data_IF_262010355065
#
_entry.id   IF_262010355065
#
_cell.length_a   1.000
_cell.length_b   1.000
_cell.length_c   1.000
_cell.angle_alpha   90.00
_cell.angle_beta   90.00
_cell.angle_gamma   90.00
#
_symmetry.space_group_name_H-M   'P 1'
#
loop_
_entity.id
_entity.type
_entity.pdbx_description
1 polymer ?
#
# COMPACT_ATOMS: atom_id res chain seq x y z
N UNK A 1 -16.57 3.80 15.83
CA UNK A 1 -15.23 3.67 15.42
C UNK A 1 -15.52 4.23 13.66
N UNK A 2 -15.35 5.27 13.46
CA UNK A 2 -14.70 5.48 12.01
C UNK A 2 -14.51 4.52 11.19
N UNK A 3 -14.74 3.76 10.91
CA UNK A 3 -14.20 2.58 9.63
C UNK A 3 -13.21 3.30 8.21
N UNK A 4 -12.44 3.08 8.23
CA UNK A 4 -11.76 3.24 6.81
C UNK A 4 -11.96 2.84 5.51
N UNK A 5 -12.32 3.40 4.65
CA UNK A 5 -12.66 2.82 3.66
C UNK A 5 -11.71 2.78 2.40
N UNK A 6 -11.51 2.48 1.02
CA UNK A 6 -10.98 1.69 0.34
C UNK A 6 -11.29 2.84 -0.68
N UNK A 7 -10.02 3.41 -1.43
CA UNK A 7 -10.58 4.11 -2.70
C UNK A 7 -11.08 3.46 -3.79
N UNK A 8 -12.19 3.94 -3.73
CA UNK A 8 -12.69 2.70 -5.06
C UNK A 8 -13.17 3.83 -6.22
N UNK A 9 -12.96 5.17 -6.89
CA UNK A 9 -12.81 5.64 -8.02
C UNK A 9 -11.78 5.83 -8.25
N UNK A 10 -11.94 4.46 -9.49
CA UNK A 10 -10.46 4.84 -10.42
C UNK A 10 -9.57 5.86 -10.53
N UNK A 11 -10.14 7.00 -11.06
CA UNK A 11 -9.63 8.75 -11.41
C UNK A 11 -9.13 9.08 -10.28
N UNK A 12 -9.93 9.07 -8.77
CA UNK A 12 -9.10 9.25 -7.90
C UNK A 12 -7.75 8.80 -7.48
N UNK A 13 -8.24 7.44 -7.58
CA UNK A 13 -7.28 6.42 -6.80
C UNK A 13 -5.58 7.04 -7.82
N UNK A 14 -5.96 7.12 -9.20
CA UNK A 14 -4.87 7.56 -10.39
C UNK A 14 -4.23 8.95 -9.42
N UNK A 15 -5.40 9.68 -9.36
CA UNK A 15 -5.02 11.20 -8.44
C UNK A 15 -4.23 11.08 -7.49
N UNK A 16 -4.72 10.75 -6.57
CA UNK A 16 -4.28 9.82 -5.65
C UNK A 16 -3.12 9.59 -5.55
N UNK A 17 -2.78 8.77 -5.99
CA UNK A 17 -1.43 7.50 -6.24
C UNK A 17 -0.02 9.05 -7.13
N UNK A 18 -0.82 9.22 -7.56
CA UNK A 18 0.16 10.63 -8.41
C UNK A 18 0.62 11.84 -7.95
N UNK A 19 -0.42 12.11 -6.88
CA UNK A 19 -0.30 13.87 -5.92
C UNK A 19 1.34 13.75 -5.60
N UNK A 20 1.85 13.03 -4.80
CA UNK A 20 3.19 13.32 -4.83
C UNK A 20 4.43 13.19 -5.64
N UNK A 21 4.23 12.81 -6.65
CA UNK A 21 4.67 13.14 -8.28
C UNK A 21 4.27 14.51 -9.34
N UNK A 22 3.46 15.17 -8.97
CA UNK A 22 2.54 15.94 -9.83
C UNK A 22 2.73 17.30 -8.89
N UNK A 23 1.64 17.58 -7.81
CA UNK A 23 1.30 18.14 -7.22
C UNK A 23 2.16 19.19 -6.06
N UNK A 24 2.43 17.63 -5.52
CA UNK A 24 3.99 18.00 -4.16
C UNK A 24 4.49 17.54 -4.19
N UNK A 25 5.81 17.57 -5.24
CA UNK A 25 7.13 16.38 -5.20
C UNK A 25 7.46 15.88 -4.26
N UNK A 26 7.30 14.58 -3.71
CA UNK A 26 8.15 14.05 -2.67
C UNK A 26 8.30 12.65 -3.38
N UNK A 27 9.02 11.97 -3.51
CA UNK A 27 9.58 10.80 -3.68
C UNK A 27 9.05 9.47 -2.90
N UNK A 28 9.67 10.42 -1.75
CA UNK A 28 9.56 9.29 -0.40
C UNK A 28 7.86 8.61 0.04
N UNK A 29 7.23 9.79 0.16
CA UNK A 29 5.79 9.87 0.42
C UNK A 29 4.94 9.22 -0.98
N UNK A 30 5.27 9.52 -2.03
CA UNK A 30 5.13 8.67 -3.38
C UNK A 30 5.47 7.09 -3.15
N UNK A 31 6.65 6.85 -2.96
CA UNK A 31 6.85 5.47 -3.04
C UNK A 31 6.19 4.54 -1.49
N UNK A 32 5.81 5.64 -0.83
CA UNK A 32 5.53 4.92 0.76
C UNK A 32 3.88 4.20 0.42
N UNK A 33 3.13 5.52 -0.77
CA UNK A 33 1.94 5.32 -1.15
C UNK A 33 1.84 4.10 -2.33
N UNK A 34 2.77 3.98 -3.10
CA UNK A 34 2.69 2.99 -4.44
C UNK A 34 3.21 1.39 -3.73
N UNK A 35 4.32 1.45 -2.65
CA UNK A 35 4.19 0.54 -1.70
C UNK A 35 2.64 -0.50 -1.11
N UNK A 36 2.28 0.44 -0.77
CA UNK A 36 1.03 0.44 0.50
C UNK A 36 -0.35 -0.29 -0.73
N UNK A 37 -0.15 0.86 -2.01
CA UNK A 37 -1.29 -0.30 -2.78
C UNK A 37 -0.87 -1.31 -3.51
N UNK A 38 0.28 -1.64 -3.25
CA UNK A 38 0.62 -2.71 -4.36
C UNK A 38 0.93 -4.27 -4.03
N UNK A 39 1.27 -4.28 -2.64
CA UNK A 39 2.34 -5.18 -1.84
C UNK A 39 0.97 -5.25 -0.58
N UNK A 40 -0.26 -4.94 -0.39
CA UNK A 40 -0.99 -4.83 1.06
C UNK A 40 -0.21 -4.70 2.40
N UNK A 41 1.01 -4.51 2.66
CA UNK A 41 1.28 -4.60 3.93
C UNK A 41 0.79 -3.40 4.52
N UNK A 42 0.50 -3.48 6.10
CA UNK A 42 0.40 -2.61 7.23
C UNK A 42 1.35 -1.38 7.10
N UNK A 43 0.97 -0.12 7.02
CA UNK A 43 1.66 0.97 6.99
C UNK A 43 2.97 0.62 8.37
N UNK A 44 2.70 0.03 9.75
CA UNK A 44 4.07 -0.24 10.12
C UNK A 44 4.85 -0.98 9.70
N UNK A 45 4.91 -1.80 8.86
CA UNK A 45 5.62 -3.18 8.01
C UNK A 45 6.41 -2.04 6.69
N UNK A 46 5.48 -1.38 5.99
CA UNK A 46 5.91 -0.40 5.08
C UNK A 46 7.27 0.23 6.07
N UNK A 47 6.72 1.02 7.00
CA UNK A 47 7.88 2.02 7.70
C UNK A 47 8.90 1.77 8.66
N UNK A 48 8.95 0.38 8.53
CA UNK A 48 9.93 -0.62 9.42
C UNK A 48 11.01 -0.94 8.57
N UNK A 49 10.34 -1.03 6.87
CA UNK A 49 11.94 -1.92 5.77
C UNK A 49 13.15 -1.20 6.06
N UNK A 50 13.92 -1.99 6.01
CA UNK A 50 15.65 -1.33 5.90
C UNK A 50 15.52 -1.68 4.51
N UNK A 51 17.22 -0.77 4.38
CA UNK A 51 17.88 -0.97 2.46
C UNK A 51 17.93 -2.48 2.08
N UNK A 52 18.47 -3.01 3.09
CA UNK A 52 18.63 -4.90 3.08
C UNK A 52 17.42 -5.65 2.80
N UNK A 53 16.24 -5.15 3.48
CA UNK A 53 14.98 -5.83 3.26
C UNK A 53 14.50 -5.53 1.42
N UNK A 54 15.18 -4.38 0.94
CA UNK A 54 14.59 -3.58 -0.14
C UNK A 54 16.00 -4.16 -1.70
N UNK A 55 16.81 -3.61 -0.85
CA UNK A 55 18.13 -3.39 -2.44
C UNK A 55 18.80 -4.94 -1.99
N UNK A 56 19.75 -5.49 -2.85
CA UNK A 56 19.95 -6.39 -3.32
C UNK A 56 21.61 -6.02 -4.23
N UNK A 57 22.63 -5.50 -3.53
CA UNK A 57 23.72 -5.13 -4.61
C UNK A 57 23.11 -4.03 -5.40
N UNK A 58 22.71 -3.03 -5.05
CA UNK A 58 21.81 -1.76 -5.40
C UNK A 58 20.51 -1.97 -6.39
N UNK A 59 20.17 -2.70 -6.84
CA UNK A 59 18.93 -3.34 -7.21
C UNK A 59 17.86 -3.90 -6.64
N UNK A 60 16.98 -3.24 -6.75
CA UNK A 60 15.68 -3.65 -5.75
C UNK A 60 15.37 -5.36 -6.59
N UNK A 61 14.72 -6.08 -5.15
CA UNK A 61 14.47 -6.95 -5.12
C UNK A 61 13.10 -7.35 -5.83
N UNK A 62 13.13 -8.48 -6.35
CA UNK A 62 11.31 -8.70 -6.98
C UNK A 62 10.62 -9.10 -6.05
N UNK A 63 11.36 -10.29 -4.89
CA UNK A 63 10.40 -10.15 -4.01
C UNK A 63 11.41 -9.91 -2.07
N UNK A 64 10.47 -9.02 -1.45
CA UNK A 64 10.91 -9.16 -0.13
C UNK A 64 10.44 -10.20 0.85
N UNK A 65 11.55 -10.15 1.74
CA UNK A 65 10.83 -11.51 2.95
C UNK A 65 11.17 -10.35 4.21
N UNK A 66 9.98 -10.18 5.15
CA UNK A 66 9.87 -9.74 6.38
C UNK A 66 9.13 -10.04 7.20
N UNK A 67 9.51 -9.53 8.47
CA UNK A 67 8.68 -10.49 9.29
C UNK A 67 7.51 -8.98 9.85
N UNK A 68 6.51 -9.75 10.25
CA UNK A 68 5.51 -8.67 10.30
C UNK A 68 5.41 -7.82 11.47
N UNK A 69 5.21 -6.39 12.04
CA UNK A 69 5.20 -5.95 12.93
C UNK A 69 4.21 -6.68 14.56
N UNK A 70 3.21 -6.71 13.87
CA UNK A 70 1.74 -6.94 14.61
C UNK A 70 1.81 -8.46 14.70
N UNK A 71 2.24 -9.40 14.01
CA UNK A 71 1.94 -10.78 13.97
C UNK A 71 3.10 -11.32 14.50
N UNK A 72 4.53 -11.21 14.01
CA UNK A 72 5.75 -11.42 14.08
C UNK A 72 5.95 -13.12 12.82
N UNK A 73 4.56 -13.14 12.35
CA UNK A 73 4.76 -13.98 11.08
C UNK A 73 5.87 -13.16 9.77
N UNK A 74 6.50 -14.65 9.56
CA UNK A 74 7.43 -14.15 7.82
C UNK A 74 5.80 -13.85 6.87
N UNK A 75 6.77 -13.34 6.13
CA UNK A 75 5.82 -12.86 4.80
C UNK A 75 6.76 -12.35 3.69
N UNK A 76 6.73 -13.33 2.34
CA UNK A 76 7.20 -13.22 1.29
C UNK A 76 6.27 -12.51 0.59
N UNK A 77 6.72 -11.05 -0.11
CA UNK A 77 5.87 -9.96 -0.65
C UNK A 77 6.72 -9.71 -2.18
N UNK A 78 5.45 -10.35 -2.81
CA UNK A 78 6.20 -9.97 -4.53
C UNK A 78 6.30 -8.13 -4.79
N UNK A 79 7.30 -7.68 -5.18
CA UNK A 79 7.32 -6.40 -5.51
C UNK A 79 6.99 -6.40 -7.09
N UNK A 80 5.59 -5.77 -7.43
CA UNK A 80 5.42 -5.65 -8.60
C UNK A 80 6.33 -4.32 -9.96
N UNK A 81 5.77 -4.63 -10.75
CA UNK A 81 6.98 -3.65 -11.79
C UNK A 81 7.08 -1.58 -11.07
N UNK A 82 5.58 -1.62 -10.50
CA UNK A 82 5.50 -0.03 -10.18
C UNK A 82 6.28 -0.01 -8.82
N UNK A 83 5.64 -0.84 -7.80
CA UNK A 83 6.84 -0.91 -6.50
C UNK A 83 8.47 -0.75 -6.86
N UNK A 84 8.51 -1.95 -7.66
CA UNK A 84 10.41 -1.62 -8.07
C UNK A 84 10.39 -0.39 -8.94
N UNK A 85 9.86 0.69 -9.59
CA UNK A 85 10.02 1.59 -10.58
C UNK A 85 10.20 2.51 -9.50
N UNK A 86 9.32 2.98 -8.38
CA UNK A 86 9.07 4.11 -7.35
C UNK A 86 10.37 3.65 -6.23
N UNK A 87 10.51 2.65 -6.00
CA UNK A 87 11.71 2.07 -5.00
C UNK A 87 13.41 2.75 -5.64
N UNK A 88 13.18 2.25 -7.02
CA UNK A 88 15.03 2.58 -7.76
C UNK A 88 14.67 3.68 -8.26
N UNK A 89 13.28 4.59 -7.90
CA UNK A 89 13.60 6.45 -8.25
C UNK A 89 14.10 7.22 -7.01
N UNK A 90 13.01 6.84 -5.71
CA UNK A 90 13.43 7.09 -4.71
C UNK A 90 14.63 6.50 -4.22
N UNK A 91 15.38 5.31 -4.12
CA UNK A 91 16.83 5.36 -4.22
C UNK A 91 17.82 6.42 -4.92
N UNK A 92 17.84 6.41 -6.38
CA UNK A 92 18.48 7.93 -6.84
C UNK A 92 18.54 8.95 -6.31
N UNK A 93 16.90 9.21 -5.60
CA UNK A 93 16.56 10.68 -5.07
C UNK A 93 17.92 10.70 -3.67
N UNK A 94 17.69 9.71 -2.50
CA UNK A 94 18.46 9.46 -1.41
C UNK A 94 20.17 10.03 -1.58
N UNK A 95 20.36 8.78 -2.60
CA UNK A 95 21.88 9.00 -3.19
C UNK A 95 22.27 10.55 -3.77
N UNK A 96 21.42 10.90 -4.62
CA UNK A 96 21.73 12.12 -5.05
C UNK A 96 21.63 13.84 -4.18
N UNK A 97 20.79 13.68 -2.97
CA UNK A 97 20.46 14.36 -2.19
C UNK A 97 21.49 14.21 -0.55
N UNK A 98 22.48 12.93 -0.65
CA UNK A 98 23.32 12.41 0.17
C UNK A 98 22.41 12.45 1.42
N UNK A 99 21.28 11.60 1.35
CA UNK A 99 19.97 12.24 2.58
C UNK A 99 20.22 9.94 2.94
N UNK A 100 20.50 9.43 2.54
CA UNK A 100 21.33 8.30 2.32
C UNK A 100 22.47 8.17 3.44
N UNK A 101 21.88 8.26 4.73
CA UNK A 101 23.39 7.93 5.69
C UNK A 101 23.79 6.62 6.41
N UNK A 102 24.88 6.74 6.36
CA UNK A 102 25.54 5.44 6.71
C UNK A 102 25.40 4.98 7.87
N UNK A 103 24.89 3.89 8.31
CA UNK A 103 24.51 3.28 9.71
C UNK A 103 22.73 3.77 9.96
N UNK A 104 22.12 4.19 9.40
CA UNK A 104 20.52 4.33 9.47
C UNK A 104 20.00 3.18 8.61
N UNK A 105 19.26 2.53 9.17
CA UNK A 105 19.09 0.80 8.39
C UNK A 105 17.68 1.24 7.34
N UNK A 106 17.06 2.34 8.14
CA UNK A 106 15.92 2.32 7.40
C UNK A 106 15.32 3.36 6.37
N UNK A 107 14.64 2.55 5.15
CA UNK A 107 14.17 2.81 3.84
C UNK A 107 13.63 4.32 4.07
N UNK A 108 12.56 4.60 4.89
CA UNK A 108 11.82 5.68 5.08
C UNK A 108 12.02 6.27 6.78
N UNK A 109 13.64 7.33 7.08
CA UNK A 109 14.06 7.41 7.90
C UNK A 109 12.92 8.35 7.94
N UNK A 110 13.28 9.06 9.73
CA UNK A 110 12.37 10.38 10.28
C UNK A 110 13.54 11.50 10.23
N UNK A 111 12.49 12.42 10.18
CA UNK A 111 13.47 13.74 9.81
C UNK A 111 13.66 14.19 11.11
N UNK A 112 13.18 13.74 12.70
CA UNK A 112 13.18 14.67 13.45
C UNK A 112 13.79 13.26 14.39
N UNK A 113 13.90 11.92 14.47
CA UNK A 113 14.76 11.30 14.98
C UNK A 113 16.13 10.56 14.37
N UNK A 114 17.08 10.61 14.76
CA UNK A 114 18.19 9.91 14.35
C UNK A 114 17.59 8.30 14.54
N UNK A 115 18.43 7.27 13.87
CA UNK A 115 18.38 6.22 13.69
C UNK A 115 16.69 5.32 14.11
N UNK A 116 15.45 6.10 13.57
CA UNK A 116 14.51 5.85 14.17
C UNK A 116 13.92 5.77 12.45
N UNK A 117 12.54 4.87 12.58
CA UNK A 117 11.84 4.99 11.00
C UNK A 117 10.88 6.12 10.91
N UNK A 118 10.03 6.59 10.04
CA UNK A 118 9.17 7.34 10.32
C UNK A 118 7.76 7.60 11.15
N UNK A 119 7.26 8.32 11.50
CA UNK A 119 6.36 7.77 12.27
C UNK A 119 4.96 7.38 11.74
N UNK A 120 4.00 6.56 12.29
CA UNK A 120 2.71 6.28 11.84
C UNK A 120 1.75 7.53 12.15
N UNK A 121 2.16 8.59 12.88
CA UNK A 121 1.21 9.96 12.35
C UNK A 121 1.87 10.62 11.28
N UNK A 122 2.97 10.47 11.02
CA UNK A 122 3.68 11.87 9.55
C UNK A 122 3.15 10.78 8.53
N UNK A 123 2.93 9.07 8.47
CA UNK A 123 2.14 8.80 7.22
C UNK A 123 0.93 9.09 7.23
N UNK A 124 0.42 8.80 8.11
CA UNK A 124 -1.16 9.20 8.36
C UNK A 124 -1.80 10.68 8.24
N UNK A 125 -0.94 11.91 8.41
CA UNK A 125 -0.80 12.77 7.74
C UNK A 125 -0.57 13.02 6.40
N UNK A 126 0.14 12.86 5.70
CA UNK A 126 0.81 12.31 4.26
C UNK A 126 -0.08 11.99 3.40
N UNK A 127 -1.07 10.67 3.91
CA UNK A 127 -1.86 9.67 2.88
C UNK A 127 -3.10 10.86 3.25
N UNK A 128 -3.57 11.19 4.25
CA UNK A 128 -4.40 11.82 4.35
C UNK A 128 -5.12 13.25 3.86
N UNK A 129 -3.77 14.02 3.58
CA UNK A 129 -3.04 15.20 2.83
C UNK A 129 -3.46 14.82 1.46
N UNK A 130 -3.26 13.84 0.75
CA UNK A 130 -3.19 13.47 -0.34
C UNK A 130 -4.43 13.21 -1.04
N UNK A 131 -5.28 12.72 0.57
CA UNK A 131 -6.55 12.17 -0.27
C UNK A 131 -7.60 13.32 -0.05
N UNK A 132 -7.45 14.74 0.53
CA UNK A 132 -8.57 15.62 0.98
C UNK A 132 -7.98 16.26 -0.72
N UNK A 133 -6.26 16.43 -1.03
CA UNK A 133 -5.72 17.42 -1.85
C UNK A 133 -6.83 16.82 -3.17
N UNK A 134 -6.80 15.83 -3.54
CA UNK A 134 -8.07 14.83 -4.58
C UNK A 134 -9.01 15.28 -4.54
N UNK A 135 -9.42 15.60 -3.55
CA UNK A 135 -10.87 15.15 -2.91
C UNK A 135 -11.49 13.81 -3.25
N UNK A 136 -11.09 13.18 -2.34
CA UNK A 136 -11.56 11.49 -2.19
C UNK A 136 -12.87 12.22 -0.59
N UNK A 137 -13.66 11.44 -1.28
CA UNK A 137 -14.65 11.71 -0.26
C UNK A 137 -15.06 10.29 1.35
N UNK A 138 -14.96 10.62 2.15
CA UNK A 138 -15.10 9.51 3.21
C UNK A 138 -14.03 9.65 4.17
N UNK A 139 -13.58 8.55 4.86
CA UNK A 139 -12.14 8.15 5.89
C UNK A 139 -11.01 7.92 5.32
N UNK A 140 -10.15 8.25 4.40
CA UNK A 140 -9.09 7.63 4.09
C UNK A 140 -7.77 7.61 5.68
N UNK A 141 -6.82 6.48 5.04
CA UNK A 141 -6.18 6.22 6.26
C UNK A 141 -5.29 5.33 6.02
N UNK A 142 -4.22 5.61 6.74
CA UNK A 142 -3.10 4.28 6.86
C UNK A 142 -3.69 3.04 6.21
N UNK A 143 -5.22 2.56 6.98
CA UNK A 143 -5.95 1.00 6.48
C UNK A 143 -6.13 1.41 5.43
N UNK A 144 -6.90 2.34 4.79
CA UNK A 144 -6.90 2.74 3.40
C UNK A 144 -6.32 1.87 2.28
N UNK A 145 -5.07 1.92 2.03
CA UNK A 145 -4.39 1.87 1.27
C UNK A 145 -4.16 -0.17 1.29
N UNK A 146 -4.20 -0.35 2.17
CA UNK A 146 -4.10 -1.91 1.93
C UNK A 146 -5.73 -2.25 1.91
N UNK A 147 -6.64 -1.72 1.91
CA UNK A 147 -8.14 -1.96 1.50
C UNK A 147 -8.23 -1.82 0.38
N UNK A 148 -7.54 -0.51 0.09
CA UNK A 148 -7.91 -0.57 -1.85
C UNK A 148 -7.36 -1.82 -2.53
N UNK A 149 -6.05 -1.94 -2.10
CA UNK A 149 -5.51 -3.38 -2.54
C UNK A 149 -6.65 -4.27 -2.72
N UNK A 150 -7.12 -4.73 -1.27
CA UNK A 150 -7.64 -6.18 -1.50
C UNK A 150 -8.94 -5.97 -2.02
N UNK A 151 -9.77 -4.33 -2.30
CA UNK A 151 -11.28 -4.01 -3.03
C UNK A 151 -10.92 -4.61 -4.10
N UNK A 152 -9.69 -3.65 -4.55
CA UNK A 152 -9.53 -3.76 -6.38
C UNK A 152 -9.40 -5.30 -7.03
N UNK A 153 -8.20 -6.09 -6.14
CA UNK A 153 -8.22 -7.33 -6.24
C UNK A 153 -9.01 -8.08 -6.72
N UNK A 154 -10.56 -7.91 -5.83
CA UNK A 154 -11.29 -9.26 -5.47
C UNK A 154 -12.02 -8.60 -6.41
N UNK A 155 -12.76 -7.23 -7.35
CA UNK A 155 -13.01 -6.35 -8.00
C UNK A 155 -12.54 -7.50 -9.27
N UNK A 156 -10.76 -7.60 -9.58
CA UNK A 156 -10.47 -7.73 -10.83
C UNK A 156 -10.58 -9.93 -10.99
N UNK A 157 -11.54 -9.90 -9.90
CA UNK A 157 -11.81 -11.49 -9.85
C UNK A 157 -10.70 -12.46 -9.30
N UNK A 158 -9.92 -11.65 -8.17
CA UNK A 158 -8.98 -12.71 -7.42
C UNK A 158 -10.06 -12.97 -6.43
N UNK A 159 -9.60 -14.43 -6.09
CA UNK A 159 -10.14 -15.39 -5.14
C UNK A 159 -10.27 -14.90 -3.97
N UNK A 160 -11.08 -14.46 -2.95
CA UNK A 160 -11.16 -13.74 -1.46
C UNK A 160 -10.28 -14.45 -0.79
N UNK A 161 -9.81 -16.14 -0.94
CA UNK A 161 -9.20 -16.88 0.19
C UNK A 161 -7.66 -16.35 0.16
N UNK A 162 -7.72 -16.30 -1.30
CA UNK A 162 -6.11 -15.90 -1.76
C UNK A 162 -6.00 -14.50 -1.29
N UNK A 163 -6.53 -13.67 -1.40
CA UNK A 163 -6.56 -12.31 -0.78
C UNK A 163 -6.84 -12.60 0.92
N UNK A 164 -7.31 -13.31 1.63
CA UNK A 164 -7.01 -13.57 3.37
C UNK A 164 -5.31 -14.14 3.53
N UNK A 165 -5.03 -15.11 2.23
CA UNK A 165 -3.36 -15.01 2.82
C UNK A 165 -2.59 -14.03 2.53
N UNK A 166 -2.70 -13.40 1.40
CA UNK A 166 -1.94 -12.27 1.58
C UNK A 166 -1.69 -11.52 2.59
N UNK A 167 -3.64 -11.13 3.08
CA UNK A 167 -3.44 -10.44 4.28
C UNK A 167 -3.09 -10.82 5.75
N UNK A 168 -2.45 -12.13 5.84
CA UNK A 168 -2.12 -13.08 6.73
C UNK A 168 -3.26 -12.98 7.62
N UNK A 169 -4.83 -13.01 7.00
CA UNK A 169 -5.93 -12.77 8.49
C UNK A 169 -6.15 -14.17 8.54
N UNK A 170 -6.98 -14.45 9.42
CA UNK A 170 -6.94 -15.75 10.48
C UNK A 170 -8.07 -16.38 9.63
N UNK A 171 -9.34 -15.57 9.44
CA UNK A 171 -10.31 -16.29 8.65
C UNK A 171 -10.85 -15.49 7.57
N UNK A 172 -11.77 -15.93 6.51
CA UNK A 172 -12.64 -14.96 5.39
C UNK A 172 -13.43 -14.05 6.49
N UNK A 173 -14.30 -14.31 7.60
CA UNK A 173 -14.74 -12.77 7.89
C UNK A 173 -14.01 -11.38 7.90
N UNK A 174 -12.91 -12.33 8.47
CA UNK A 174 -11.99 -10.72 8.38
C UNK A 174 -11.80 -10.34 7.39
N UNK A 175 -11.50 -11.04 5.99
CA UNK A 175 -11.08 -10.29 5.23
C UNK A 175 -11.98 -9.35 4.71
N UNK A 176 -13.75 -10.02 4.54
CA UNK A 176 -14.62 -9.69 3.93
C UNK A 176 -15.04 -8.01 4.55
N UNK A 177 -14.34 -8.04 5.79
CA UNK A 177 -14.52 -6.42 6.35
C UNK A 177 -13.59 -5.49 5.46
N UNK A 178 -12.16 -6.18 5.40
CA UNK A 178 -11.61 -5.22 3.95
C UNK A 178 -12.05 -5.05 2.56
N UNK A 179 -12.63 -6.09 2.10
CA UNK A 179 -13.15 -6.34 1.10
C UNK A 179 -14.23 -4.72 0.74
N UNK A 180 -14.67 -4.25 1.67
CA UNK A 180 -15.85 -3.84 1.48
C UNK A 180 -17.35 -3.91 0.72
N UNK A 181 -17.35 -5.49 1.00
CA UNK A 181 -18.55 -5.53 -0.11
C UNK A 181 -19.78 -4.87 0.36
N UNK A 182 -20.42 -3.96 -0.88
CA UNK A 182 -21.67 -3.35 -0.71
C UNK A 182 -22.87 -4.19 -1.47
N UNK A 183 -24.15 -3.84 -0.87
CA UNK A 183 -24.93 -4.08 -1.85
C UNK A 183 -25.09 -4.06 -3.06
N UNK A 184 -24.36 -2.86 -4.33
CA UNK A 184 -24.37 -3.18 -4.83
C UNK A 184 -23.40 -4.06 -6.11
N UNK A 185 -22.79 -4.13 -4.99
CA UNK A 185 -21.32 -5.68 -5.71
C UNK A 185 -22.47 -6.92 -5.69
N UNK A 186 -23.28 -7.19 -4.41
CA UNK A 186 -24.12 -8.40 -4.66
C UNK A 186 -25.00 -7.91 -6.00
N UNK A 187 -25.81 -6.89 -6.09
CA UNK A 187 -26.73 -6.51 -7.38
C UNK A 187 -25.97 -7.16 -8.78
N UNK A 188 -24.75 -6.55 -8.41
CA UNK A 188 -23.99 -6.77 -10.01
C UNK A 188 -23.69 -8.82 -9.79
N UNK A 189 -23.56 -9.38 -9.20
CA UNK A 189 -23.46 -10.52 -9.09
C UNK A 189 -24.70 -11.52 -9.49
N UNK A 190 -26.08 -10.81 -8.93
CA UNK A 190 -27.48 -11.48 -9.57
C UNK A 190 -27.65 -11.60 -10.90
N UNK A 191 -27.28 -9.83 -11.32
CA UNK A 191 -27.16 -9.37 -12.92
C UNK A 191 -26.62 -10.36 -13.78
N UNK A 192 -25.67 -11.11 -13.59
CA UNK A 192 -24.39 -11.43 -14.12
C UNK A 192 -24.41 -12.70 -13.67
N UNK A 193 -24.92 -13.48 -13.13
CA UNK A 193 -24.88 -15.03 -13.06
C UNK A 193 -24.84 -15.82 -13.96
N UNK A 194 -25.25 -15.70 -14.86
CA UNK A 194 -25.94 -16.54 -16.00
C UNK A 194 -24.98 -16.16 -17.07
N UNK A 195 -24.38 -14.98 -17.59
CA UNK A 195 -23.93 -14.36 -18.65
C UNK A 195 -23.07 -14.81 -19.52
N UNK A 196 -22.42 -15.76 -18.66
CA UNK A 196 -21.13 -16.59 -18.66
C UNK A 196 -21.43 -17.71 -20.34
N UNK A 197 -22.83 -18.11 -19.59
CA UNK A 197 -23.93 -19.58 -19.89
C UNK A 197 -24.08 -19.07 -21.54
N UNK A 198 -24.57 -18.23 -21.69
CA UNK A 198 -25.26 -17.58 -22.89
C UNK A 198 -24.33 -17.20 -24.46
N UNK A 199 -23.17 -16.95 -23.82
CA UNK A 199 -22.72 -16.75 -24.92
C UNK A 199 -21.45 -17.80 -25.80
#
# INVERSE_FOLDING_TARGET
MSTTEPIRDKQKLLDFKNYYLNERINLRNYTIIIIGLNTALRISDILNLTYDDVYLDSRVQEHITIREQKTGKENRVLLNHEARTALADYRKELVKTEMYKKGNPYLFPSPRKAYAPLSRSQAYRMITSAADAVGIEGHISCHSLRKTFGYHAWKQGSDPVVIMVIFNHSSLSITKRYLCIEQDDKDEVYRNAYKTIAA
#
